data_IF_197270857429
#
_entry.id   IF_197270857429
#
_cell.length_a   1.000
_cell.length_b   1.000
_cell.length_c   1.000
_cell.angle_alpha   90.00
_cell.angle_beta   90.00
_cell.angle_gamma   90.00
#
_symmetry.space_group_name_H-M   'P 1'
#
loop_
_entity.id
_entity.type
_entity.pdbx_description
1 polymer ?
#
# COMPACT_ATOMS: atom_id res chain seq x y z
N UNK A 1 6.20 5.06 -8.22
CA UNK A 1 5.75 4.23 -7.07
C UNK A 1 7.28 4.89 -6.06
N UNK A 2 6.93 5.10 -4.58
CA UNK A 2 7.86 5.48 -3.76
C UNK A 2 8.28 3.63 -3.51
N UNK A 3 9.02 3.12 -3.42
CA UNK A 3 9.78 2.07 -3.30
C UNK A 3 9.78 2.03 -1.72
N UNK A 4 9.46 1.62 -0.74
CA UNK A 4 9.51 1.27 0.51
C UNK A 4 10.46 0.16 1.13
N UNK A 5 11.65 0.14 1.06
CA UNK A 5 12.50 -1.20 0.78
C UNK A 5 12.40 -1.10 2.35
N UNK A 6 11.96 -2.04 3.40
CA UNK A 6 12.45 -2.28 4.61
C UNK A 6 14.05 -2.66 5.09
N UNK A 7 14.43 -3.54 3.60
CA UNK A 7 16.44 -3.81 3.46
C UNK A 7 16.99 -2.59 3.99
N UNK A 8 16.81 -1.52 2.96
CA UNK A 8 17.10 -0.10 2.65
C UNK A 8 16.93 0.54 4.34
N UNK A 9 15.79 0.65 5.03
CA UNK A 9 15.02 1.06 6.02
C UNK A 9 15.96 1.67 7.00
N UNK A 10 17.07 0.52 7.05
CA UNK A 10 18.14 0.21 7.66
C UNK A 10 19.61 1.18 7.78
N UNK A 11 19.61 1.39 6.16
CA UNK A 11 20.65 2.30 5.87
C UNK A 11 20.56 3.75 5.16
N UNK A 12 19.69 4.20 5.49
CA UNK A 12 19.18 5.65 5.32
C UNK A 12 18.21 6.20 6.73
N UNK A 13 18.71 5.75 7.80
CA UNK A 13 18.37 5.82 9.23
C UNK A 13 19.13 7.23 8.94
N UNK A 14 18.04 8.65 9.51
CA UNK A 14 18.70 9.97 9.83
C UNK A 14 18.36 10.01 10.93
N UNK A 15 18.43 9.44 11.83
CA UNK A 15 18.57 9.21 13.30
C UNK A 15 19.83 9.25 13.71
N UNK A 16 20.57 9.66 14.92
CA UNK A 16 21.59 9.52 15.38
C UNK A 16 22.05 8.65 16.05
N UNK A 17 21.25 7.22 15.98
CA UNK A 17 21.04 6.27 16.56
C UNK A 17 21.40 4.98 15.73
N UNK A 18 21.35 4.15 16.05
CA UNK A 18 21.89 3.14 15.35
C UNK A 18 20.69 2.12 14.26
N UNK A 19 20.26 2.81 13.20
CA UNK A 19 19.43 2.53 12.27
C UNK A 19 19.55 0.67 11.40
N UNK A 20 19.92 -0.09 12.30
CA UNK A 20 19.66 -1.58 12.19
C UNK A 20 18.71 -1.96 13.37
N UNK A 21 18.58 -1.04 14.24
CA UNK A 21 17.43 -1.27 15.50
C UNK A 21 16.36 -0.51 15.80
N UNK A 22 16.81 0.94 15.46
CA UNK A 22 15.81 1.80 15.44
C UNK A 22 14.74 1.90 14.63
N UNK A 23 15.08 2.08 13.42
CA UNK A 23 14.03 2.22 12.23
C UNK A 23 13.27 0.58 12.26
N UNK A 24 13.41 -0.58 12.31
CA UNK A 24 12.73 -1.52 12.60
C UNK A 24 11.86 -1.62 13.84
N UNK A 25 12.26 -1.12 15.05
CA UNK A 25 11.58 -0.78 16.18
C UNK A 25 10.83 0.37 16.30
N UNK A 26 10.92 1.27 15.58
CA UNK A 26 9.85 2.64 15.31
C UNK A 26 8.85 2.04 14.44
N UNK A 27 8.92 1.25 13.11
CA UNK A 27 8.34 0.83 12.62
C UNK A 27 6.89 -0.54 13.30
N UNK A 28 7.73 -0.77 14.03
CA UNK A 28 7.01 -1.99 14.94
C UNK A 28 5.89 -1.93 15.97
N UNK A 29 6.75 -0.71 16.45
CA UNK A 29 6.21 0.14 17.66
C UNK A 29 4.73 1.08 17.61
N UNK A 30 4.70 1.50 16.61
CA UNK A 30 3.61 2.10 15.93
C UNK A 30 2.29 2.06 15.80
N UNK A 31 1.38 2.37 16.57
CA UNK A 31 -0.08 1.40 16.09
C UNK A 31 -0.36 1.75 14.89
N UNK A 32 -0.22 3.05 14.33
CA UNK A 32 -0.64 3.17 12.67
C UNK A 32 0.38 2.33 11.58
N UNK A 33 0.84 1.79 11.64
CA UNK A 33 1.56 0.68 10.93
C UNK A 33 1.12 -0.95 11.34
N UNK A 34 0.72 -1.60 10.30
CA UNK A 34 0.66 -3.03 9.68
C UNK A 34 2.05 -3.64 9.65
N UNK A 35 2.62 -4.44 9.98
CA UNK A 35 3.32 -5.46 9.36
C UNK A 35 2.65 -6.60 8.84
N UNK A 36 2.65 -7.18 7.85
CA UNK A 36 2.68 -8.59 7.29
C UNK A 36 3.03 -8.96 6.04
N UNK A 37 2.94 -10.35 5.90
CA UNK A 37 2.79 -10.97 4.72
C UNK A 37 1.62 -10.04 3.39
N UNK A 38 1.80 -9.55 2.29
CA UNK A 38 1.04 -8.93 1.41
C UNK A 38 0.24 -10.55 1.05
N UNK A 39 -0.92 -10.05 0.48
CA UNK A 39 -1.82 -11.04 0.23
C UNK A 39 -2.63 -10.55 -1.41
N UNK A 40 -2.00 -8.81 -1.94
CA UNK A 40 -2.09 -9.00 -3.09
C UNK A 40 -2.17 -9.93 -4.24
N UNK A 41 -3.18 -9.53 -5.05
CA UNK A 41 -3.54 -10.47 -6.20
C UNK A 41 -2.99 -9.27 -7.54
N UNK A 42 -1.76 -9.03 -8.09
CA UNK A 42 -1.50 -8.51 -8.76
C UNK A 42 -1.40 -6.93 -8.17
N UNK A 43 -1.82 -6.22 -8.36
CA UNK A 43 -2.89 -4.66 -7.93
C UNK A 43 -3.49 -4.40 -7.06
N UNK A 44 -4.60 -5.87 -6.83
CA UNK A 44 -5.34 -5.61 -6.30
C UNK A 44 -5.82 -5.90 -4.69
N UNK A 45 -6.63 -5.50 -3.82
CA UNK A 45 -6.52 -5.99 -2.09
C UNK A 45 -6.63 -7.36 -2.52
N UNK A 46 -6.02 -8.27 -1.50
CA UNK A 46 -6.61 -9.65 -1.07
C UNK A 46 -6.86 -9.28 0.46
N UNK A 47 -6.68 -11.02 0.87
CA UNK A 47 -7.37 -10.99 2.46
C UNK A 47 -6.92 -9.79 3.52
N UNK A 48 -5.64 -9.98 3.90
CA UNK A 48 -4.51 -9.19 4.63
C UNK A 48 -4.90 -7.91 4.67
N UNK A 49 -4.94 -7.15 3.50
CA UNK A 49 -5.03 -5.85 2.97
C UNK A 49 -6.49 -5.34 3.36
N UNK A 50 -7.34 -6.32 2.93
CA UNK A 50 -8.99 -6.35 3.38
C UNK A 50 -9.06 -5.82 4.52
N UNK A 51 -8.54 -6.76 5.37
CA UNK A 51 -8.35 -6.75 7.11
C UNK A 51 -7.71 -5.33 7.62
N UNK A 52 -7.28 -4.59 7.11
CA UNK A 52 -6.24 -3.30 8.08
C UNK A 52 -7.58 -2.60 7.94
N UNK A 53 -7.88 -2.16 9.33
CA UNK A 53 -8.89 -1.18 9.82
C UNK A 53 -8.32 0.54 9.24
N UNK A 54 -9.19 0.45 7.94
CA UNK A 54 -8.51 1.99 7.36
C UNK A 54 -9.25 3.56 8.35
N UNK A 55 -8.24 4.63 8.46
CA UNK A 55 -8.49 5.83 8.79
C UNK A 55 -9.43 6.17 7.93
N UNK A 56 -10.37 7.20 8.23
CA UNK A 56 -11.50 8.32 6.99
C UNK A 56 -10.43 9.31 7.10
N UNK A 57 -9.64 9.94 5.81
CA UNK A 57 -8.68 10.65 5.62
C UNK A 57 -9.61 12.31 5.45
N UNK A 58 -10.63 12.04 4.81
CA UNK A 58 -11.78 13.27 4.90
C UNK A 58 -11.92 13.74 6.58
N UNK A 59 -11.84 12.99 7.41
CA UNK A 59 -11.93 13.43 8.43
C UNK A 59 -10.65 14.69 9.06
N UNK A 60 -9.86 14.44 8.47
CA UNK A 60 -8.67 14.99 8.62
C UNK A 60 -8.12 16.17 7.78
N UNK A 61 -8.41 16.03 6.47
CA UNK A 61 -8.53 16.73 5.62
C UNK A 61 -9.77 17.00 4.32
N UNK A 62 -10.87 17.44 4.20
CA UNK A 62 -11.79 17.51 3.52
C UNK A 62 -11.33 17.55 1.76
N UNK A 63 -10.22 17.84 1.28
CA UNK A 63 -9.62 17.76 0.19
C UNK A 63 -9.59 16.18 -0.51
N UNK A 64 -9.24 15.44 0.93
CA UNK A 64 -8.52 13.81 0.25
C UNK A 64 -9.91 12.70 0.36
N UNK A 65 -9.96 12.17 -0.74
CA UNK A 65 -10.66 11.13 -0.83
C UNK A 65 -10.88 9.99 0.35
N UNK A 66 -11.53 9.25 0.54
CA UNK A 66 -11.90 8.11 1.76
C UNK A 66 -12.11 6.78 1.01
N UNK A 67 -11.06 5.88 1.08
CA UNK A 67 -11.30 4.77 0.93
C UNK A 67 -11.06 3.81 1.94
N UNK A 68 -11.26 2.22 1.88
CA UNK A 68 -11.40 1.15 2.40
C UNK A 68 -11.01 0.29 2.41
N UNK A 69 -9.85 0.36 1.15
CA UNK A 69 -9.05 -0.62 0.61
C UNK A 69 -7.47 -0.45 0.69
N UNK A 70 -6.51 -1.59 0.38
CA UNK A 70 -4.91 -1.17 0.37
C UNK A 70 -4.76 -1.72 -0.80
N UNK A 71 -4.90 -1.18 -2.09
CA UNK A 71 -4.84 -1.40 -3.32
C UNK A 71 -4.73 -0.45 -4.46
N UNK A 72 -3.93 -0.43 -6.13
CA UNK A 72 -4.21 0.35 -6.42
C UNK A 72 -5.71 0.78 -7.48
N UNK A 73 -6.28 -0.44 -7.17
CA UNK A 73 -7.80 -1.11 -7.47
C UNK A 73 -8.62 -1.24 -6.10
N UNK A 74 -10.31 -0.95 -6.20
CA UNK A 74 -10.86 -1.76 -4.88
C UNK A 74 -10.72 -2.80 -5.27
N UNK A 75 -11.61 -3.78 -4.35
CA UNK A 75 -11.98 -5.01 -4.29
C UNK A 75 -12.86 -5.44 -5.40
N UNK A 76 -14.03 -4.27 -5.68
CA UNK A 76 -15.08 -4.72 -6.74
C UNK A 76 -14.72 -4.50 -8.03
N UNK A 77 -13.46 -3.60 -8.60
CA UNK A 77 -13.02 -3.50 -9.87
C UNK A 77 -12.18 -4.95 -10.18
N UNK A 78 -12.43 -5.30 -11.52
CA UNK A 78 -11.28 -6.13 -12.26
C UNK A 78 -10.46 -5.68 -12.97
N UNK A 79 -9.37 -6.83 -13.82
CA UNK A 79 -8.25 -6.72 -14.91
C UNK A 79 -9.03 -5.97 -15.87
N UNK A 80 -10.44 -5.69 -16.63
CA UNK A 80 -11.20 -5.63 -17.54
C UNK A 80 -12.01 -4.58 -17.46
N UNK A 81 -12.47 -4.18 -16.19
CA UNK A 81 -13.41 -3.07 -15.54
C UNK A 81 -12.76 -2.41 -14.30
N UNK A 82 -12.24 -1.64 -14.86
CA UNK A 82 -11.84 -0.49 -13.68
C UNK A 82 -10.98 0.96 -14.14
N UNK A 83 -10.98 2.21 -13.68
CA UNK A 83 -10.48 3.37 -13.83
C UNK A 83 -9.10 3.40 -15.14
N UNK A 84 -8.69 2.36 -14.97
CA UNK A 84 -7.37 2.59 -16.28
C UNK A 84 -7.73 1.54 -17.38
N UNK A 85 -8.54 0.22 -17.18
CA UNK A 85 -8.83 0.17 -18.67
C UNK A 85 -9.26 0.59 -19.89
N UNK A 86 -8.50 0.47 -20.96
CA UNK A 86 -8.22 0.94 -22.10
C UNK A 86 -7.23 2.20 -22.23
N UNK A 87 -7.26 2.76 -21.32
CA UNK A 87 -6.59 3.90 -21.15
C UNK A 87 -4.52 3.21 -20.87
N UNK A 88 -4.19 2.21 -20.00
CA UNK A 88 -3.01 1.26 -20.15
C UNK A 88 -2.94 0.02 -20.12
N UNK A 89 -1.44 -0.34 -20.57
CA UNK A 89 -1.33 -1.40 -21.06
C UNK A 89 0.00 -2.07 -19.72
N UNK A 90 0.33 -3.64 -20.01
CA UNK A 90 0.75 -4.17 -19.07
C UNK A 90 1.12 -3.94 -17.65
N UNK A 91 -0.23 -3.33 -16.90
CA UNK A 91 0.01 -3.06 -15.75
C UNK A 91 -0.54 -4.74 -15.03
N UNK A 92 0.51 -5.28 -13.95
CA UNK A 92 0.45 -6.59 -13.29
C UNK A 92 -0.91 -6.83 -12.90
N UNK A 93 -1.48 -8.19 -12.85
CA UNK A 93 -2.97 -8.66 -12.74
C UNK A 93 -3.77 -7.53 -13.43
N UNK A 94 -3.87 -7.10 -14.79
CA UNK A 94 -4.72 -6.32 -15.24
C UNK A 94 -4.49 -7.03 -17.14
N UNK A 95 -5.76 -6.88 -17.65
CA UNK A 95 -5.21 -7.33 -18.93
C UNK A 95 -4.44 -6.32 -19.80
N UNK A 96 -3.19 -7.36 -20.40
CA UNK A 96 -2.47 -6.58 -21.16
C UNK A 96 -3.10 -6.23 -22.73
N UNK A 97 -4.85 -6.44 -22.70
CA UNK A 97 -5.52 -6.26 -24.15
C UNK A 97 -5.29 -4.64 -24.15
N UNK A 98 -4.18 -4.12 -24.94
CA UNK A 98 -3.80 -3.37 -25.82
C UNK A 98 -3.37 -4.48 -27.34
#
# INVERSE_FOLDING_TARGET
SVLFDCSELTAQDNSSANGLIVAPLAVAADANNVEGTSSLSGLFPGANEAAVTAVNPSAIDPVLDATDYIGAFSATETPTANWAAGWSCGLPGISNDC
#
